data_IF_179541798854
#
_entry.id   IF_179541798854
#
_cell.length_a   1.000
_cell.length_b   1.000
_cell.length_c   1.000
_cell.angle_alpha   90.00
_cell.angle_beta   90.00
_cell.angle_gamma   90.00
#
_symmetry.space_group_name_H-M   'P 1'
#
loop_
_entity.id
_entity.type
_entity.pdbx_description
1 polymer ?
#
# COMPACT_ATOMS: atom_id res chain seq x y z
N UNK A 1 -8.33 -2.46 22.68
CA UNK A 1 -8.86 -1.43 21.76
C UNK A 1 -7.71 -1.17 21.02
N UNK A 2 -8.15 -0.94 19.75
CA UNK A 2 -6.91 -0.95 18.34
C UNK A 2 -6.30 0.78 18.93
N UNK A 3 -5.41 1.13 18.49
CA UNK A 3 -4.52 2.53 18.09
C UNK A 3 -3.60 2.35 17.65
N UNK A 4 -3.17 3.34 16.59
CA UNK A 4 -1.94 3.55 15.76
C UNK A 4 -0.72 4.00 17.03
N UNK A 5 0.08 3.49 16.17
CA UNK A 5 1.66 3.47 16.83
C UNK A 5 2.19 4.41 17.01
N UNK A 6 2.38 5.21 18.01
CA UNK A 6 3.19 6.14 17.92
C UNK A 6 4.40 6.28 17.57
N UNK A 7 5.34 6.84 16.37
CA UNK A 7 6.11 7.07 16.07
C UNK A 7 6.77 5.63 14.63
N UNK A 8 5.34 5.05 14.53
CA UNK A 8 5.72 4.25 13.47
C UNK A 8 6.30 4.78 11.96
N UNK A 9 7.27 4.32 11.77
CA UNK A 9 7.87 5.08 10.21
C UNK A 9 7.97 4.27 9.07
N UNK A 10 8.03 5.27 8.35
CA UNK A 10 8.09 4.62 6.74
C UNK A 10 9.36 3.34 6.88
N UNK A 11 10.46 3.29 7.43
CA UNK A 11 11.49 2.22 7.66
C UNK A 11 10.69 1.08 8.64
N UNK A 12 10.57 1.43 9.28
CA UNK A 12 9.58 0.43 10.08
C UNK A 12 8.47 -0.55 9.53
N UNK A 13 7.46 0.41 8.84
CA UNK A 13 6.28 -0.14 8.27
C UNK A 13 6.90 -1.13 6.89
N UNK A 14 7.55 -0.64 6.52
CA UNK A 14 8.63 -1.19 5.03
C UNK A 14 9.11 -2.61 5.59
N UNK A 15 9.95 -2.10 6.44
CA UNK A 15 10.37 -3.72 7.10
C UNK A 15 9.04 -4.66 7.55
N UNK A 16 8.42 -4.31 8.40
CA UNK A 16 6.89 -5.24 8.54
C UNK A 16 6.57 -5.88 7.40
N UNK A 17 6.03 -5.15 6.45
CA UNK A 17 5.53 -5.42 4.93
C UNK A 17 6.45 -6.35 4.17
N UNK A 18 7.35 -6.19 4.85
CA UNK A 18 8.84 -7.01 4.23
C UNK A 18 8.91 -6.50 2.47
N UNK A 19 9.08 -5.02 2.36
CA UNK A 19 9.20 -4.36 1.22
C UNK A 19 10.27 -3.37 0.90
N UNK A 20 10.91 -3.28 0.23
CA UNK A 20 12.26 -2.56 -0.02
C UNK A 20 11.95 -0.95 -0.60
N UNK A 21 11.86 0.07 0.03
CA UNK A 21 11.08 1.40 -0.60
C UNK A 21 12.37 1.80 -2.06
N UNK A 22 12.13 2.18 -3.09
CA UNK A 22 12.72 2.59 -4.47
C UNK A 22 13.34 3.24 -3.76
N UNK A 23 14.49 4.09 -4.58
CA UNK A 23 15.62 5.13 -4.30
C UNK A 23 14.90 6.33 -4.66
N UNK A 24 13.89 6.12 -5.65
CA UNK A 24 13.64 7.60 -6.34
C UNK A 24 11.95 7.69 -5.62
N UNK A 25 11.56 6.72 -4.48
CA UNK A 25 10.53 6.99 -3.43
C UNK A 25 10.30 8.37 -3.05
N UNK A 26 9.30 9.22 -3.48
CA UNK A 26 8.69 10.40 -2.91
C UNK A 26 7.66 10.39 -2.09
N UNK A 27 7.43 11.70 -1.40
CA UNK A 27 5.90 11.59 -0.52
C UNK A 27 5.81 10.46 0.64
N UNK A 28 6.83 9.63 0.95
CA UNK A 28 6.45 8.57 1.75
C UNK A 28 5.39 8.47 3.08
N UNK A 29 4.33 7.71 3.33
CA UNK A 29 4.12 8.16 4.70
C UNK A 29 3.84 6.68 4.90
N UNK A 30 3.38 6.14 6.25
CA UNK A 30 3.57 4.76 6.71
C UNK A 30 2.43 5.03 8.10
N UNK A 31 1.71 3.86 8.54
CA UNK A 31 0.90 4.10 9.66
C UNK A 31 1.14 2.51 10.02
N UNK A 32 0.82 2.37 11.05
CA UNK A 32 0.69 1.02 11.65
C UNK A 32 -0.28 0.72 12.96
N UNK A 33 -1.39 0.05 12.62
CA UNK A 33 -2.50 0.06 13.73
C UNK A 33 -2.47 -1.28 14.60
N UNK A 34 -2.02 -1.03 15.75
CA UNK A 34 -2.25 -2.11 16.95
C UNK A 34 -3.70 -2.74 17.43
N UNK A 35 -3.75 -3.87 17.84
CA UNK A 35 -4.71 -3.94 19.14
C UNK A 35 -6.25 -4.21 18.31
N UNK A 36 -6.18 -4.78 16.56
CA UNK A 36 -7.36 -5.73 16.48
C UNK A 36 -6.62 -7.32 16.70
N UNK A 37 -7.83 -7.81 15.89
CA UNK A 37 -6.84 -9.51 15.55
C UNK A 37 -5.51 -9.30 15.21
N UNK A 38 -5.72 -8.75 13.91
CA UNK A 38 -4.40 -8.78 12.89
C UNK A 38 -3.86 -7.30 13.33
N UNK A 39 -2.53 -7.26 13.26
CA UNK A 39 -2.50 -5.56 12.93
C UNK A 39 -2.68 -5.15 11.56
N UNK A 40 -3.04 -3.35 12.17
CA UNK A 40 -3.08 -3.09 10.29
C UNK A 40 -2.11 -2.39 9.94
N UNK A 41 -1.39 -2.65 8.80
CA UNK A 41 -0.30 -1.84 8.15
C UNK A 41 -0.81 -1.21 6.75
N UNK A 42 -0.60 0.39 6.72
CA UNK A 42 -0.29 1.03 5.33
C UNK A 42 0.93 1.88 5.33
N UNK A 43 1.09 1.78 4.21
CA UNK A 43 2.27 2.67 3.50
C UNK A 43 1.90 2.91 2.35
N UNK A 44 2.16 4.30 1.57
CA UNK A 44 1.92 5.13 0.80
C UNK A 44 3.42 5.80 0.02
N UNK A 45 3.73 6.05 -1.06
CA UNK A 45 4.44 6.87 -1.69
C UNK A 45 4.35 7.24 -2.85
N UNK A 46 4.77 7.90 -3.68
CA UNK A 46 5.29 7.89 -5.25
C UNK A 46 5.96 7.92 -6.01
N UNK A 47 6.06 7.28 -6.79
CA UNK A 47 7.53 7.12 -7.59
C UNK A 47 7.38 7.30 -9.53
N UNK A 48 8.41 7.84 -10.04
CA UNK A 48 8.28 8.27 -11.32
C UNK A 48 7.34 6.21 -12.00
N UNK A 49 6.82 6.91 -12.95
CA UNK A 49 6.17 5.98 -13.91
C UNK A 49 6.97 4.70 -14.31
N UNK A 50 8.00 4.95 -14.97
CA UNK A 50 8.83 4.05 -15.27
C UNK A 50 9.30 3.22 -14.66
N UNK A 51 9.36 3.68 -13.26
CA UNK A 51 10.18 2.44 -12.04
C UNK A 51 8.89 1.84 -11.36
N UNK A 52 7.69 2.24 -11.43
CA UNK A 52 5.86 1.75 -10.88
C UNK A 52 6.12 -0.10 -11.35
N UNK A 53 7.08 -0.18 -12.52
CA UNK A 53 6.22 -2.03 -13.40
C UNK A 53 7.68 -2.44 -12.86
N UNK A 54 8.75 -1.83 -12.19
CA UNK A 54 9.97 -2.45 -12.11
C UNK A 54 9.36 -2.72 -10.16
N UNK A 55 9.02 -1.71 -9.58
CA UNK A 55 8.60 -1.96 -7.90
C UNK A 55 7.53 -3.00 -7.87
N UNK A 56 6.41 -3.12 -8.62
CA UNK A 56 5.76 -4.02 -8.78
C UNK A 56 5.97 -5.86 -9.04
N UNK A 57 7.02 -5.07 -9.80
CA UNK A 57 7.87 -6.82 -10.02
C UNK A 57 8.25 -7.59 -8.68
N UNK A 58 8.96 -6.65 -8.18
CA UNK A 58 9.65 -7.33 -7.02
C UNK A 58 8.75 -7.72 -6.26
N UNK A 59 7.15 -6.99 -5.99
CA UNK A 59 6.58 -7.81 -4.75
C UNK A 59 6.17 -9.60 -5.63
N UNK A 60 6.40 -9.68 -7.10
CA UNK A 60 6.51 -10.67 -7.18
C UNK A 60 4.89 -10.93 -7.01
N UNK A 61 3.89 -10.62 -7.82
CA UNK A 61 2.10 -10.70 -7.91
C UNK A 61 2.18 -11.94 -8.36
N UNK A 62 1.53 -12.89 -7.88
CA UNK A 62 0.78 -14.28 -8.16
C UNK A 62 0.01 -14.00 -9.46
N UNK A 63 -0.29 -13.07 -9.84
CA UNK A 63 -1.27 -12.41 -10.93
C UNK A 63 -1.05 -11.38 -11.55
N UNK A 64 -0.68 -10.79 -13.08
CA UNK A 64 -0.95 -9.07 -13.14
C UNK A 64 -1.93 -8.50 -12.13
N UNK A 65 -1.77 -7.13 -11.86
CA UNK A 65 -2.21 -6.40 -11.25
C UNK A 65 -3.85 -5.97 -12.34
N UNK A 66 -4.87 -6.15 -11.46
CA UNK A 66 -5.93 -6.06 -12.26
C UNK A 66 -6.08 -4.37 -12.49
N UNK A 67 -6.84 -4.08 -13.70
CA UNK A 67 -6.80 -2.41 -13.62
C UNK A 67 -8.49 -2.39 -13.70
N UNK A 68 -8.95 -1.09 -12.41
CA UNK A 68 -10.36 -1.01 -12.17
C UNK A 68 -10.37 0.51 -12.83
N UNK A 69 -11.40 0.48 -13.39
CA UNK A 69 -11.66 1.40 -14.73
C UNK A 69 -12.21 2.94 -13.61
N UNK A 70 -13.37 2.77 -12.52
CA UNK A 70 -14.18 3.31 -11.76
C UNK A 70 -13.98 3.30 -10.38
N UNK A 71 -14.21 3.83 -9.50
CA UNK A 71 -14.47 4.21 -8.51
C UNK A 71 -15.23 3.70 -7.69
N UNK A 72 -14.74 2.70 -6.36
CA UNK A 72 -15.92 1.73 -5.52
C UNK A 72 -16.92 2.65 -5.25
N UNK A 73 -18.06 2.29 -4.85
CA UNK A 73 -18.80 2.96 -4.23
C UNK A 73 -18.26 3.25 -2.34
N UNK A 74 -17.62 2.92 -1.71
CA UNK A 74 -16.94 3.02 -0.85
C UNK A 74 -15.79 2.08 -0.23
N UNK A 75 -15.02 2.35 0.37
CA UNK A 75 -13.98 1.69 0.97
C UNK A 75 -14.27 0.49 1.38
N UNK A 76 -13.28 -0.54 0.90
CA UNK A 76 -12.85 -1.85 1.50
C UNK A 76 -12.21 -2.19 2.72
N UNK A 77 -11.52 -1.35 3.18
CA UNK A 77 -10.38 -1.72 4.10
C UNK A 77 -11.03 -0.11 4.77
N UNK A 78 -11.66 -0.24 5.94
CA UNK A 78 -12.61 1.09 6.82
C UNK A 78 -11.55 1.14 7.99
N UNK A 79 -10.77 -0.41 8.37
CA UNK A 79 -10.08 -0.03 9.87
C UNK A 79 -8.95 0.64 9.67
N UNK A 80 -8.27 0.37 8.54
CA UNK A 80 -7.19 1.34 8.24
C UNK A 80 -6.81 2.23 7.16
N UNK A 81 -7.60 3.35 7.39
CA UNK A 81 -7.90 4.09 6.03
C UNK A 81 -6.96 4.73 5.73
N UNK A 82 -6.14 5.03 4.28
CA UNK A 82 -5.10 5.76 4.27
C UNK A 82 -5.51 7.41 4.47
N UNK A 83 -6.80 8.07 4.73
CA UNK A 83 -7.24 9.73 4.89
C UNK A 83 -6.42 9.61 6.63
N UNK A 84 -5.81 8.59 7.28
CA UNK A 84 -5.19 8.92 8.71
C UNK A 84 -3.98 9.25 8.06
N UNK A 85 -3.20 9.51 6.70
CA UNK A 85 -1.78 9.81 6.33
C UNK A 85 -1.93 10.72 5.78
N UNK A 86 -3.34 11.35 5.72
CA UNK A 86 -3.80 12.84 4.61
C UNK A 86 -3.70 12.47 3.03
N UNK A 87 -3.65 11.01 2.73
CA UNK A 87 -4.22 10.97 1.37
C UNK A 87 -5.33 10.48 1.19
N UNK A 88 -5.91 10.42 -0.44
CA UNK A 88 -7.31 9.56 -0.84
C UNK A 88 -6.76 8.42 -0.79
N UNK A 89 -8.26 7.38 -0.66
CA UNK A 89 -8.55 6.26 -0.97
C UNK A 89 -8.20 5.97 -2.14
N UNK A 90 -7.28 4.53 -2.35
CA UNK A 90 -6.91 4.03 -3.50
C UNK A 90 -8.50 3.35 -3.94
N UNK A 91 -9.53 3.12 -3.40
CA UNK A 91 -10.94 2.25 -3.61
C UNK A 91 -11.82 3.51 -4.30
N UNK A 92 -11.52 4.73 -3.72
CA UNK A 92 -12.31 6.19 -4.11
C UNK A 92 -11.67 6.81 -5.21
N UNK A 93 -10.56 5.69 -5.93
CA UNK A 93 -9.90 6.53 -6.94
C UNK A 93 -10.34 6.05 -8.21
N UNK A 94 -10.18 6.65 -9.87
CA UNK A 94 -10.48 5.90 -10.89
C UNK A 94 -9.38 5.26 -11.55
N UNK A 95 -9.45 4.41 -12.16
CA UNK A 95 -7.66 3.79 -13.22
C UNK A 95 -6.76 3.34 -12.22
N UNK A 96 -6.99 2.61 -10.90
CA UNK A 96 -6.35 2.41 -10.15
C UNK A 96 -5.68 0.66 -10.49
N UNK A 97 -4.36 0.32 -10.64
CA UNK A 97 -4.29 -0.92 -10.60
C UNK A 97 -3.93 -1.55 -9.61
N UNK A 98 -4.58 -2.87 -9.22
CA UNK A 98 -4.48 -3.72 -8.07
C UNK A 98 -4.45 -4.88 -7.74
N UNK A 99 -4.27 -5.84 -6.72
CA UNK A 99 -3.26 -7.33 -6.74
C UNK A 99 -3.40 -7.34 -5.38
N UNK A 100 -3.15 -8.27 -4.68
CA UNK A 100 -3.04 -9.49 -3.40
C UNK A 100 -1.44 -10.05 -4.43
N UNK A 101 -0.45 -9.56 -3.22
CA UNK A 101 1.06 -9.81 -3.80
C UNK A 101 1.52 -10.34 -2.53
N UNK A 102 1.31 -12.17 -2.29
CA UNK A 102 1.48 -12.71 -1.40
C UNK A 102 3.27 -13.45 -1.35
N UNK A 103 4.10 -12.76 -2.16
CA UNK A 103 5.69 -13.05 -2.31
C UNK A 103 6.89 -13.01 -1.03
N UNK A 104 6.50 -12.17 -0.21
CA UNK A 104 7.35 -11.75 0.94
C UNK A 104 6.41 -12.08 2.24
N UNK A 105 5.45 -12.32 2.09
CA UNK A 105 3.79 -13.07 3.56
C UNK A 105 4.90 -14.15 4.35
N UNK A 106 5.77 -15.22 3.76
CA UNK A 106 5.83 -16.69 4.55
C UNK A 106 6.31 -16.20 5.92
N UNK A 107 6.80 -15.79 6.27
CA UNK A 107 6.72 -15.64 7.73
C UNK A 107 6.05 -14.55 8.64
N UNK A 108 5.42 -13.51 8.39
CA UNK A 108 4.61 -12.32 9.46
C UNK A 108 3.91 -11.54 8.80
N UNK A 109 3.20 -12.02 7.53
CA UNK A 109 2.23 -11.06 7.12
C UNK A 109 1.43 -12.33 6.29
N UNK A 110 0.25 -11.74 6.86
CA UNK A 110 -1.21 -12.40 6.60
C UNK A 110 -1.60 -12.13 5.21
N UNK A 111 -1.39 -10.54 5.05
CA UNK A 111 -1.90 -10.52 3.23
C UNK A 111 -1.03 -9.36 2.90
N UNK A 112 -0.74 -9.36 1.67
CA UNK A 112 -0.17 -7.96 1.23
C UNK A 112 -1.03 -7.33 -0.21
N UNK A 113 -1.49 -6.24 0.12
CA UNK A 113 -2.57 -5.75 -0.94
C UNK A 113 -1.49 -4.37 -1.62
N UNK A 114 -1.50 -4.14 -3.24
CA UNK A 114 -0.96 -2.95 -3.67
C UNK A 114 -2.11 -2.55 -4.47
N UNK A 115 -1.92 -0.75 -4.41
CA UNK A 115 -2.65 -0.39 -5.33
C UNK A 115 -1.85 1.11 -5.58
N UNK A 116 -2.35 1.48 -7.12
CA UNK A 116 -1.02 1.81 -8.08
C UNK A 116 -2.50 3.05 -8.55
N UNK A 117 -2.27 4.30 -8.44
CA UNK A 117 -2.94 5.58 -8.82
C UNK A 117 -2.13 6.56 -9.70
N UNK A 118 -2.67 6.86 -10.66
CA UNK A 118 -1.79 8.12 -11.32
C UNK A 118 -2.11 9.36 -10.90
N UNK A 119 -0.94 10.04 -10.73
CA UNK A 119 -0.68 11.16 -9.41
C UNK A 119 -0.81 12.21 -10.80
N UNK A 120 0.04 12.06 -11.79
CA UNK A 120 -0.01 13.03 -12.92
C UNK A 120 0.62 11.89 -14.28
N UNK A 121 0.86 12.97 -15.39
CA UNK A 121 1.22 12.12 -16.52
C UNK A 121 2.77 11.08 -16.72
N UNK A 122 3.48 11.82 -15.31
CA UNK A 122 4.85 11.13 -14.99
C UNK A 122 4.97 10.19 -13.85
N UNK A 123 4.06 10.72 -13.22
CA UNK A 123 4.31 9.82 -11.48
C UNK A 123 2.68 9.06 -11.07
N UNK A 124 3.03 7.97 -9.81
CA UNK A 124 2.19 7.41 -9.58
C UNK A 124 2.25 7.10 -8.72
N UNK A 125 1.45 6.85 -7.35
CA UNK A 125 1.01 6.51 -6.09
C UNK A 125 0.88 5.36 -5.89
N UNK A 126 2.01 4.42 -5.08
CA UNK A 126 1.50 3.22 -4.71
C UNK A 126 1.08 3.80 -3.18
N UNK A 127 0.05 2.16 -3.30
CA UNK A 127 -0.25 2.43 -1.80
C UNK A 127 -0.41 0.28 -1.42
N UNK A 128 -0.11 0.48 -0.39
CA UNK A 128 0.32 -1.05 0.49
C UNK A 128 -0.41 -0.78 1.41
N UNK A 129 -1.58 -1.82 1.82
CA UNK A 129 -2.00 -2.69 3.04
C UNK A 129 -1.79 -4.13 2.90
N UNK A 130 -1.72 -3.97 4.30
CA UNK A 130 -1.25 -5.83 5.26
C UNK A 130 -1.68 -5.48 6.32
N UNK A 131 -1.81 -6.73 6.60
CA UNK A 131 -1.96 -7.44 8.24
C UNK A 131 -0.78 -8.55 8.51
N UNK A 132 -0.41 -8.24 9.64
CA UNK A 132 0.12 -9.54 10.46
C UNK A 132 -0.39 -10.79 10.66
#
# INVERSE_FOLDING_TARGET
>A
MSHWVDGATVASVAKTLQVQLPAAATEAKAAHLEGLQDDGLIMAFVLPKDEVDEFVAQLKPERPLGLREQPLARSTNPSTPFSHLGLPEPDLLARVREGQVCAPCEDNLNWLKVAVAQVDDRTSRVYLSGVD
#
